data_IF_693484601225
#
_entry.id   IF_693484601225
#
_cell.length_a   1.000
_cell.length_b   1.000
_cell.length_c   1.000
_cell.angle_alpha   90.00
_cell.angle_beta   90.00
_cell.angle_gamma   90.00
#
_symmetry.space_group_name_H-M   'P 1'
#
loop_
_entity.id
_entity.type
_entity.pdbx_description
1 polymer ?
#
# COMPACT_ATOMS: atom_id res chain seq x y z
N UNK A 1 6.16 -21.08 -11.46
CA UNK A 1 6.11 -22.65 -11.11
C UNK A 1 7.90 -22.66 -10.75
N UNK A 2 7.74 -23.30 -9.18
CA UNK A 2 8.62 -23.20 -8.31
C UNK A 2 9.74 -24.46 -8.65
N UNK A 3 10.44 -25.22 -7.86
CA UNK A 3 10.91 -25.95 -8.24
C UNK A 3 11.67 -27.06 -7.12
N UNK A 4 11.86 -28.71 -7.24
CA UNK A 4 12.09 -29.13 -6.31
C UNK A 4 10.43 -30.06 -5.60
N UNK A 5 11.40 -29.96 -3.38
CA UNK A 5 9.96 -31.17 -3.36
C UNK A 5 8.10 -29.78 -2.77
N UNK A 6 7.16 -30.46 -3.79
CA UNK A 6 6.07 -30.18 -2.97
C UNK A 6 5.49 -30.48 -1.93
N UNK A 7 5.65 -29.75 -0.93
CA UNK A 7 5.86 -30.07 0.64
C UNK A 7 3.91 -30.76 0.79
N UNK A 8 3.17 -29.57 0.34
CA UNK A 8 1.81 -29.68 0.75
C UNK A 8 0.87 -29.19 -0.04
N UNK A 9 -0.33 -30.67 -0.30
CA UNK A 9 -1.51 -30.76 -1.23
C UNK A 9 -3.04 -30.64 -0.41
N UNK A 10 -4.03 -30.51 -0.91
CA UNK A 10 -5.62 -30.46 -0.45
C UNK A 10 -5.36 -29.32 0.63
N UNK A 11 -4.58 -28.55 0.99
CA UNK A 11 -4.67 -27.64 2.09
C UNK A 11 -6.21 -26.81 2.11
N UNK A 12 -6.95 -26.93 3.56
CA UNK A 12 -8.46 -26.67 3.44
C UNK A 12 -8.56 -26.26 5.37
N UNK A 13 -7.79 -25.08 5.49
CA UNK A 13 -7.97 -24.02 6.47
C UNK A 13 -9.12 -23.81 6.86
N UNK A 14 -9.59 -23.07 7.96
CA UNK A 14 -11.18 -23.11 8.56
C UNK A 14 -10.81 -21.31 8.77
N UNK A 15 -9.44 -20.85 8.57
CA UNK A 15 -9.30 -19.26 8.53
C UNK A 15 -8.85 -18.56 9.93
N UNK A 16 -8.82 -19.55 11.37
CA UNK A 16 -8.38 -19.16 12.30
C UNK A 16 -7.39 -20.09 12.60
N UNK A 17 -6.34 -20.97 11.83
CA UNK A 17 -5.68 -21.57 12.29
C UNK A 17 -4.15 -19.94 12.48
N UNK A 18 -3.15 -20.39 13.23
CA UNK A 18 -1.80 -19.47 12.94
C UNK A 18 -0.89 -19.79 12.27
N UNK A 19 -1.20 -20.54 11.61
CA UNK A 19 0.35 -20.95 10.20
C UNK A 19 -0.27 -22.14 9.26
N UNK A 20 0.22 -22.23 8.38
CA UNK A 20 -0.70 -22.94 6.83
C UNK A 20 -0.68 -24.04 7.10
N UNK A 21 0.80 -24.26 8.27
CA UNK A 21 0.84 -25.35 8.82
C UNK A 21 -0.20 -26.60 10.00
N UNK A 22 -0.91 -25.88 10.39
CA UNK A 22 -2.12 -25.80 11.49
C UNK A 22 -3.29 -26.64 10.43
N UNK A 23 -3.09 -26.05 9.76
CA UNK A 23 -5.00 -26.37 8.58
C UNK A 23 -4.48 -27.69 7.92
N UNK A 24 -6.02 -28.45 8.32
CA UNK A 24 -6.01 -29.58 7.58
C UNK A 24 -5.75 -29.95 6.17
N UNK A 25 -4.66 -30.94 5.92
CA UNK A 25 -3.98 -31.10 4.97
C UNK A 25 -3.68 -32.68 4.30
N UNK A 26 -3.40 -33.11 3.52
CA UNK A 26 -2.78 -34.60 2.76
C UNK A 26 -1.29 -34.85 3.53
N UNK A 27 -1.01 -35.96 3.92
CA UNK A 27 0.50 -36.24 4.83
C UNK A 27 1.45 -35.94 3.58
N UNK A 28 2.68 -35.17 4.28
CA UNK A 28 3.59 -34.63 4.34
C UNK A 28 4.34 -35.06 2.79
N UNK A 29 4.26 -34.34 1.98
CA UNK A 29 5.15 -34.92 0.35
C UNK A 29 4.41 -36.00 -0.33
N UNK A 30 2.94 -36.29 0.21
CA UNK A 30 2.28 -37.10 -0.41
C UNK A 30 0.99 -36.38 -1.06
N UNK A 31 1.86 -36.08 -2.88
CA UNK A 31 0.78 -35.38 -3.07
C UNK A 31 0.33 -35.79 -4.55
N UNK A 32 -0.07 -35.52 -5.48
CA UNK A 32 -0.29 -35.38 -7.22
C UNK A 32 0.04 -34.59 -7.88
N UNK A 33 -0.21 -33.07 -7.05
CA UNK A 33 0.28 -31.73 -7.89
C UNK A 33 2.04 -32.00 -8.54
N UNK A 34 1.92 -31.15 -9.45
CA UNK A 34 3.20 -30.19 -10.23
C UNK A 34 3.46 -29.26 -9.74
N UNK A 35 4.62 -28.75 -10.45
CA UNK A 35 4.92 -27.18 -10.21
C UNK A 35 4.75 -26.07 -11.09
N UNK A 36 3.27 -26.56 -11.85
CA UNK A 36 2.53 -25.95 -12.92
C UNK A 36 1.43 -25.37 -11.86
N UNK A 37 1.05 -26.01 -10.53
CA UNK A 37 -0.28 -26.14 -9.79
C UNK A 37 0.32 -25.28 -8.57
N UNK A 38 1.65 -25.26 -8.69
CA UNK A 38 2.32 -23.64 -7.00
C UNK A 38 1.44 -22.24 -7.03
N UNK A 39 0.89 -22.88 -5.80
CA UNK A 39 -0.22 -21.63 -5.74
C UNK A 39 0.82 -20.49 -5.11
N UNK A 40 0.05 -19.38 -5.37
CA UNK A 40 0.74 -18.13 -4.78
C UNK A 40 0.03 -17.52 -4.03
N UNK A 41 0.28 -16.44 -3.19
CA UNK A 41 -0.73 -15.41 -2.45
C UNK A 41 -0.33 -14.26 -2.52
N UNK A 42 -1.57 -13.15 -2.27
CA UNK A 42 -1.35 -12.21 -2.82
C UNK A 42 -1.68 -11.45 -1.61
N UNK A 43 -1.58 -10.69 -0.57
CA UNK A 43 -2.09 -9.93 0.04
C UNK A 43 -2.74 -8.85 0.10
N UNK A 44 -4.05 -8.57 0.11
CA UNK A 44 -4.76 -7.57 -0.22
C UNK A 44 -5.01 -6.26 1.18
N UNK A 45 -4.92 -6.87 1.94
CA UNK A 45 -4.56 -6.16 3.27
C UNK A 45 -2.68 -6.10 4.18
N UNK A 46 -2.07 -5.82 3.64
CA UNK A 46 -0.66 -5.57 4.08
C UNK A 46 -0.56 -4.52 5.12
N UNK A 47 -1.32 -4.84 6.40
CA UNK A 47 -0.61 -4.21 7.43
C UNK A 47 0.48 -4.18 7.78
N UNK A 48 1.65 -3.85 6.43
CA UNK A 48 3.18 -4.20 6.59
C UNK A 48 3.53 -3.11 7.20
N UNK A 49 4.77 -3.61 8.14
CA UNK A 49 5.39 -2.69 8.81
C UNK A 49 5.99 -1.84 7.75
N UNK A 50 5.77 -2.02 6.20
CA UNK A 50 6.20 -0.89 5.29
C UNK A 50 5.50 -0.16 4.48
N UNK A 51 4.38 -0.32 5.37
CA UNK A 51 2.69 0.67 4.74
C UNK A 51 2.18 0.21 3.20
N UNK A 52 1.44 0.71 2.57
CA UNK A 52 1.14 0.18 1.44
C UNK A 52 1.69 1.18 0.12
N UNK A 53 2.23 0.66 -1.03
CA UNK A 53 2.98 0.61 -1.43
C UNK A 53 1.94 2.66 -1.75
N UNK A 54 3.61 3.49 -2.15
CA UNK A 54 3.18 4.44 -2.77
C UNK A 54 4.10 4.73 -3.67
N UNK A 55 3.59 5.78 -5.00
CA UNK A 55 3.74 6.22 -5.89
C UNK A 55 3.54 7.71 -6.02
N UNK A 56 4.74 8.38 -7.19
CA UNK A 56 4.65 9.93 -7.87
C UNK A 56 4.15 9.91 -9.06
N UNK A 57 3.19 10.73 -9.21
CA UNK A 57 2.89 10.80 -10.89
C UNK A 57 2.51 11.54 -11.42
N UNK A 58 2.62 12.05 -12.79
CA UNK A 58 2.44 13.32 -13.49
C UNK A 58 3.05 14.59 -12.70
N UNK A 59 4.79 13.63 -12.44
CA UNK A 59 5.85 15.04 -12.08
C UNK A 59 6.84 15.23 -13.09
N UNK A 60 7.57 16.59 -13.08
CA UNK A 60 8.50 16.69 -14.29
C UNK A 60 10.05 15.64 -14.31
N UNK A 61 10.18 14.91 -12.63
CA UNK A 61 10.70 14.31 -11.91
C UNK A 61 10.76 12.94 -11.05
N UNK A 62 11.39 12.01 -11.21
CA UNK A 62 10.91 10.45 -10.07
C UNK A 62 10.84 11.03 -8.76
N UNK A 63 10.81 12.46 -7.99
CA UNK A 63 10.83 13.16 -6.86
C UNK A 63 9.66 14.15 -6.64
N UNK A 64 9.04 14.11 -7.35
CA UNK A 64 7.95 15.03 -7.46
C UNK A 64 6.69 14.15 -8.16
N UNK A 65 5.75 14.55 -7.77
CA UNK A 65 4.37 13.80 -8.44
C UNK A 65 2.89 14.38 -7.30
N UNK A 66 2.11 13.87 -8.30
CA UNK A 66 0.66 13.34 -7.45
C UNK A 66 0.96 11.98 -6.79
N UNK A 67 0.91 12.31 -5.17
CA UNK A 67 0.84 11.13 -3.92
C UNK A 67 -0.34 9.82 -4.89
N UNK A 68 0.07 8.68 -5.04
CA UNK A 68 -1.25 7.74 -5.19
C UNK A 68 -0.54 6.73 -4.32
N UNK A 69 -1.74 6.09 -3.25
CA UNK A 69 -1.23 4.63 -2.72
C UNK A 69 -1.98 3.37 -3.75
N UNK A 70 -1.36 1.87 -3.85
CA UNK A 70 -1.83 0.58 -3.41
C UNK A 70 -2.78 0.34 -2.38
N UNK A 71 -4.35 0.38 -2.32
CA UNK A 71 -5.09 -0.48 -1.27
C UNK A 71 -6.01 -1.19 -1.63
N UNK A 72 -6.99 -2.10 -1.67
CA UNK A 72 -7.82 -2.97 -1.87
C UNK A 72 -7.09 -3.47 -3.73
N UNK A 73 -6.40 -3.76 -3.48
CA UNK A 73 -5.86 -3.98 -5.17
C UNK A 73 -5.95 -3.24 -6.23
N UNK A 74 -6.13 -1.82 -6.12
CA UNK A 74 -6.25 -0.93 -7.02
C UNK A 74 -5.10 0.74 -6.54
N UNK A 75 -4.84 1.59 -7.25
CA UNK A 75 -4.15 2.84 -7.08
C UNK A 75 -5.28 3.88 -6.81
N UNK A 76 -5.15 4.87 -6.27
CA UNK A 76 -5.91 6.03 -5.73
C UNK A 76 -5.33 6.43 -4.94
N UNK A 77 -5.66 8.41 -4.92
CA UNK A 77 -5.26 9.30 -4.76
C UNK A 77 -5.09 9.36 -3.41
N UNK A 78 -4.58 10.85 -2.69
CA UNK A 78 -4.40 10.91 -1.25
C UNK A 78 -5.27 12.53 -1.18
N UNK A 79 -6.10 12.89 -0.46
CA UNK A 79 -6.87 13.84 -0.50
C UNK A 79 -5.67 14.85 0.58
N UNK A 80 -5.95 16.46 -0.26
CA UNK A 80 -4.73 17.23 0.94
C UNK A 80 -5.36 18.36 1.98
N UNK A 81 -6.85 17.69 2.34
CA UNK A 81 -7.03 17.86 4.04
C UNK A 81 -6.26 18.12 4.60
N UNK A 82 -5.68 18.80 5.43
CA UNK A 82 -4.53 18.51 6.52
C UNK A 82 -2.94 18.41 5.87
N UNK A 83 -2.78 18.27 4.61
CA UNK A 83 -1.73 17.59 3.94
C UNK A 83 -0.58 18.71 4.33
N UNK A 84 0.30 18.19 4.76
CA UNK A 84 1.74 18.68 5.27
C UNK A 84 3.31 19.10 4.88
N UNK A 85 3.86 19.07 5.18
CA UNK A 85 5.57 19.31 5.03
C UNK A 85 5.78 17.71 6.02
N UNK A 86 5.09 17.83 6.69
CA UNK A 86 5.14 16.49 8.04
C UNK A 86 4.76 15.11 6.75
N UNK A 87 3.68 15.24 6.33
CA UNK A 87 3.41 13.96 5.56
C UNK A 87 3.81 14.19 4.25
N UNK A 88 4.22 15.08 3.56
CA UNK A 88 5.52 14.76 2.12
C UNK A 88 7.06 14.18 2.57
N UNK A 89 7.27 14.58 4.32
CA UNK A 89 8.57 13.91 4.99
C UNK A 89 8.31 12.55 4.75
N UNK A 90 7.14 12.28 5.31
CA UNK A 90 7.22 10.38 5.52
C UNK A 90 6.77 10.16 4.10
N UNK A 91 6.16 10.53 2.72
CA UNK A 91 6.18 10.07 1.41
C UNK A 91 7.77 9.90 0.96
N UNK A 92 8.01 11.08 1.23
CA UNK A 92 9.75 11.49 0.38
C UNK A 92 10.66 10.11 0.93
N UNK A 93 10.52 9.75 2.62
CA UNK A 93 11.38 8.43 3.46
C UNK A 93 10.87 7.52 2.83
N UNK A 94 9.41 7.38 2.73
CA UNK A 94 8.98 5.66 2.37
C UNK A 94 9.66 5.46 0.81
N UNK A 95 9.88 6.71 0.31
CA UNK A 95 10.15 6.70 -1.18
C UNK A 95 11.90 6.05 -1.62
N UNK A 96 12.69 6.27 -0.16
CA UNK A 96 14.34 6.44 -0.40
C UNK A 96 14.64 7.52 -0.44
N UNK A 97 14.06 8.67 -0.66
CA UNK A 97 14.65 10.05 -0.72
C UNK A 97 14.65 10.57 0.52
N UNK A 98 15.54 11.77 0.12
CA UNK A 98 16.43 12.69 1.45
C UNK A 98 16.79 13.83 1.05
N UNK A 99 16.15 14.60 2.24
CA UNK A 99 16.33 16.15 2.11
C UNK A 99 15.02 16.64 2.76
N UNK A 100 14.72 18.28 2.04
CA UNK A 100 13.38 18.87 2.54
C UNK A 100 12.51 17.98 1.28
N UNK A 101 11.58 18.14 2.26
CA UNK A 101 10.39 17.38 1.36
C UNK A 101 9.30 18.77 1.35
N UNK A 102 8.38 19.17 0.09
CA UNK A 102 7.39 19.86 0.16
C UNK A 102 5.55 18.86 0.16
N UNK A 103 4.94 19.61 0.69
CA UNK A 103 3.36 19.47 0.58
C UNK A 103 2.67 20.56 -0.37
N UNK A 104 2.18 19.54 -1.45
CA UNK A 104 1.45 20.30 -3.11
C UNK A 104 -0.22 19.70 -2.69
N UNK A 105 -0.77 21.23 -2.42
CA UNK A 105 -2.33 20.97 -2.47
C UNK A 105 -2.92 21.05 -4.24
N UNK A 106 -4.44 21.39 -4.29
CA UNK A 106 -4.59 21.46 -5.13
C UNK A 106 -5.14 20.81 -6.35
N UNK A 107 -4.39 19.63 -6.65
CA UNK A 107 -3.97 18.82 -7.67
C UNK A 107 -3.26 19.28 -8.31
N UNK A 108 -1.90 19.98 -7.51
CA UNK A 108 -0.99 20.77 -8.41
C UNK A 108 0.01 19.98 -9.32
N UNK A 109 -0.07 18.59 -9.66
CA UNK A 109 0.27 17.78 -10.61
C UNK A 109 -0.71 17.22 -11.49
N UNK A 110 -1.79 17.72 -11.63
CA UNK A 110 -2.95 17.15 -12.13
C UNK A 110 -4.22 16.16 -11.42
N UNK A 111 -5.27 16.15 -11.61
CA UNK A 111 -6.14 15.55 -11.08
C UNK A 111 -5.75 13.86 -11.22
N UNK A 112 -6.00 13.29 -10.07
CA UNK A 112 -5.90 11.48 -10.35
C UNK A 112 -7.29 10.96 -11.20
N UNK A 113 -7.08 9.40 -11.05
CA UNK A 113 -8.61 9.04 -11.30
C UNK A 113 -8.92 7.68 -10.37
N UNK A 114 -10.31 7.31 -10.04
CA UNK A 114 -10.62 6.36 -9.41
C UNK A 114 -10.97 6.68 -7.78
N UNK A 115 -10.69 5.82 -6.98
CA UNK A 115 -10.69 6.10 -5.97
C UNK A 115 -9.71 7.00 -4.66
N UNK A 116 -10.07 7.93 -4.39
CA UNK A 116 -9.77 8.74 -3.16
C UNK A 116 -9.30 7.96 -1.90
N UNK A 117 -7.90 6.85 -1.72
CA UNK A 117 -8.28 5.94 -0.81
C UNK A 117 -7.78 6.45 0.33
N UNK A 118 -7.14 7.75 0.36
CA UNK A 118 -6.59 8.23 1.83
C UNK A 118 -7.21 9.83 2.17
N UNK A 119 -7.47 9.90 2.85
CA UNK A 119 -7.80 11.52 3.87
C UNK A 119 -7.56 11.84 5.02
N UNK A 120 -7.38 12.97 5.27
CA UNK A 120 -7.13 13.08 6.60
C UNK A 120 -6.17 12.80 7.14
N UNK A 121 -4.94 12.34 6.21
CA UNK A 121 -3.69 11.93 7.07
C UNK A 121 -2.56 13.04 7.55
N UNK A 122 -2.32 12.41 9.12
CA UNK A 122 -1.86 13.17 10.14
C UNK A 122 -0.55 12.86 10.18
N UNK A 123 0.56 12.98 9.55
CA UNK A 123 1.70 12.65 10.05
C UNK A 123 2.54 13.58 11.27
N UNK A 124 3.37 12.50 12.27
CA UNK A 124 4.25 13.32 13.34
C UNK A 124 5.41 13.95 12.23
N UNK A 125 5.34 13.26 11.60
CA UNK A 125 7.11 13.57 10.17
C UNK A 125 7.87 12.41 10.99
N UNK A 126 7.80 11.65 11.52
CA UNK A 126 9.06 10.66 12.18
C UNK A 126 8.40 9.15 11.33
N UNK A 127 7.53 9.12 11.20
CA UNK A 127 6.74 8.04 10.26
C UNK A 127 7.42 7.04 9.34
N UNK A 128 7.66 5.76 9.28
CA UNK A 128 8.52 5.50 8.42
C UNK A 128 7.80 5.69 6.83
N UNK A 129 6.22 5.23 7.08
CA UNK A 129 5.32 4.73 5.80
C UNK A 129 3.63 5.88 6.47
N UNK A 130 3.33 6.09 5.27
CA UNK A 130 2.33 7.10 5.37
C UNK A 130 1.23 6.30 6.16
N UNK A 131 0.38 4.75 5.68
CA UNK A 131 -0.51 3.82 7.07
C UNK A 131 0.10 3.92 8.19
N UNK A 132 1.42 4.63 8.70
CA UNK A 132 1.29 4.81 9.91
C UNK A 132 0.93 6.19 10.45
N UNK A 133 0.31 6.95 9.67
CA UNK A 133 -0.49 8.41 10.16
C UNK A 133 -1.50 8.51 10.16
N UNK A 134 -2.70 7.29 9.51
CA UNK A 134 -3.88 7.34 9.01
C UNK A 134 -4.62 6.76 10.45
N UNK A 135 -5.45 7.84 10.56
CA UNK A 135 -6.50 7.47 12.04
C UNK A 135 -7.37 7.03 11.50
N UNK A 136 -7.82 5.40 12.76
CA UNK A 136 -9.54 4.68 12.51
C UNK A 136 -10.94 5.38 11.94
N UNK A 137 -10.71 6.64 11.81
CA UNK A 137 -11.90 6.98 11.54
C UNK A 137 -12.13 7.89 10.36
N UNK A 138 -11.25 7.29 9.52
CA UNK A 138 -11.28 7.77 7.69
C UNK A 138 -12.17 7.55 7.00
N UNK A 139 -13.75 6.94 7.78
CA UNK A 139 -14.83 6.38 6.63
C UNK A 139 -15.45 6.92 6.10
N UNK A 140 -15.53 8.67 6.16
CA UNK A 140 -16.44 10.07 5.53
C UNK A 140 -15.65 10.46 4.95
N UNK A 141 -15.03 11.03 3.41
CA UNK A 141 -14.78 11.53 2.89
C UNK A 141 -15.03 11.91 2.01
N UNK A 142 -15.43 14.29 1.68
CA UNK A 142 -15.98 14.61 0.89
C UNK A 142 -14.95 15.41 -0.17
N UNK A 143 -13.87 14.38 -0.12
CA UNK A 143 -13.42 15.03 -1.22
C UNK A 143 -13.35 14.93 -2.59
N UNK A 144 -12.44 15.63 -3.36
CA UNK A 144 -12.91 15.47 -5.09
C UNK A 144 -11.55 15.47 -5.47
N UNK A 145 -10.99 15.02 -6.71
CA UNK A 145 -10.08 14.75 -7.17
C UNK A 145 -9.22 16.28 -7.74
N UNK A 146 -9.66 17.32 -7.61
CA UNK A 146 -9.34 18.56 -7.62
C UNK A 146 -8.65 19.17 -5.94
N UNK A 147 -8.52 18.01 -5.17
CA UNK A 147 -7.85 17.91 -3.65
C UNK A 147 -6.69 17.35 -3.67
N UNK A 148 -5.98 16.18 -4.26
CA UNK A 148 -5.54 15.78 -4.47
C UNK A 148 -4.03 16.14 -4.57
N UNK A 149 -3.41 15.27 -3.80
CA UNK A 149 -2.22 15.98 -2.81
C UNK A 149 -1.04 15.27 -3.49
N UNK A 150 -0.07 15.89 -3.29
CA UNK A 150 1.44 15.81 -3.88
C UNK A 150 2.29 16.49 -3.42
N UNK A 151 3.70 15.69 -3.49
CA UNK A 151 4.94 16.57 -2.94
C UNK A 151 6.12 16.40 -3.51
N UNK A 152 6.82 17.18 -3.22
CA UNK A 152 8.01 17.33 -4.12
C UNK A 152 9.16 16.78 -2.76
N UNK A 153 10.09 16.02 -3.32
CA UNK A 153 11.40 15.59 -2.81
C UNK A 153 12.74 15.90 -3.41
#
# INVERSE_FOLDING_TARGET
AGQGFILLDDVACVGTELSLLDCPHSNWGQHDCSHAEDVGVRLTHVFSPAGPPVRLVDGESTKEGRVEVFLNGQWGSVCDDGWTDRDAAVVCRQLGFSGTAKARAMAYFGEGHGPIHLDNVECSGTEHTLGQCVRPDTVSHSCWHSEDAGVIC
#
